data_IF_810761773492
#
_entry.id   IF_810761773492
#
_cell.length_a   1.000
_cell.length_b   1.000
_cell.length_c   1.000
_cell.angle_alpha   90.00
_cell.angle_beta   90.00
_cell.angle_gamma   90.00
#
_symmetry.space_group_name_H-M   'P 1'
#
loop_
_entity.id
_entity.type
_entity.pdbx_description
1 polymer ?
#
# COMPACT_ATOMS: atom_id res chain seq x y z
N UNK A 1 -9.57 2.97 22.04
CA UNK A 1 -8.79 3.62 21.18
C UNK A 1 -8.79 3.46 19.76
N UNK A 2 -9.43 5.10 19.22
CA UNK A 2 -9.95 4.47 17.59
C UNK A 2 -7.98 4.31 17.19
N UNK A 3 -8.19 3.37 16.40
CA UNK A 3 -7.01 3.04 15.68
C UNK A 3 -6.29 3.90 14.47
N UNK A 4 -5.06 4.08 14.91
CA UNK A 4 -4.30 5.47 13.63
C UNK A 4 -4.14 4.76 12.33
N UNK A 5 -4.27 4.91 11.22
CA UNK A 5 -3.81 4.86 10.12
C UNK A 5 -2.98 5.98 9.37
N UNK A 6 -2.13 5.17 8.68
CA UNK A 6 -1.66 5.60 7.63
C UNK A 6 -1.22 4.72 6.25
N UNK A 7 -2.26 5.95 4.95
CA UNK A 7 -2.02 4.97 3.81
C UNK A 7 -0.54 5.47 3.53
N UNK A 8 -0.18 3.90 2.57
CA UNK A 8 1.01 4.01 1.96
C UNK A 8 0.70 3.98 -0.11
N UNK A 9 1.35 5.07 -0.69
CA UNK A 9 0.45 5.01 -1.76
C UNK A 9 1.67 5.19 -2.50
N UNK A 10 1.55 4.52 -3.78
CA UNK A 10 2.68 5.08 -4.89
C UNK A 10 2.91 4.03 -6.10
N UNK A 11 3.26 3.84 -6.78
CA UNK A 11 3.35 3.55 -8.35
C UNK A 11 4.34 2.24 -7.66
N UNK A 12 3.79 1.06 -8.24
CA UNK A 12 4.61 -0.33 -8.69
C UNK A 12 6.01 -0.63 -8.30
N UNK A 13 7.08 -0.73 -7.57
CA UNK A 13 8.40 -0.77 -7.43
C UNK A 13 8.71 0.59 -6.89
N UNK A 14 7.96 1.42 -6.51
CA UNK A 14 8.65 2.92 -5.79
C UNK A 14 8.86 2.58 -4.31
N UNK A 15 9.46 1.21 -4.06
CA UNK A 15 9.77 1.35 -2.73
C UNK A 15 9.19 1.03 -1.30
N UNK A 16 7.59 0.87 -1.72
CA UNK A 16 6.94 1.13 -0.27
C UNK A 16 7.21 0.47 0.69
N UNK A 17 7.06 -0.72 -0.12
CA UNK A 17 7.38 -2.17 1.31
C UNK A 17 8.58 -2.08 1.66
N UNK A 18 9.88 -1.52 1.41
CA UNK A 18 10.79 -1.47 2.20
C UNK A 18 11.05 -0.51 3.48
N UNK A 19 10.46 0.80 3.28
CA UNK A 19 10.00 2.03 3.63
C UNK A 19 9.16 1.71 5.01
N UNK A 20 7.77 0.53 4.41
CA UNK A 20 6.96 0.07 5.54
C UNK A 20 7.88 -0.90 6.71
N UNK A 21 8.72 -1.67 5.82
CA UNK A 21 9.70 -2.51 7.42
C UNK A 21 10.50 -1.42 8.19
N UNK A 22 11.27 -0.39 7.40
CA UNK A 22 12.01 0.56 8.52
C UNK A 22 11.15 1.55 9.71
N UNK A 23 9.30 2.18 9.08
CA UNK A 23 8.90 2.27 9.83
C UNK A 23 8.82 1.51 10.74
N UNK A 24 7.86 -0.04 10.62
CA UNK A 24 7.94 -0.88 11.62
C UNK A 24 8.72 -1.19 12.51
N UNK A 25 10.10 -1.35 12.21
CA UNK A 25 11.07 -1.44 13.15
C UNK A 25 11.17 -0.05 13.67
N UNK A 26 11.00 1.50 13.94
CA UNK A 26 11.35 2.09 14.34
C UNK A 26 10.15 2.79 15.36
N UNK A 27 8.91 2.83 14.58
CA UNK A 27 7.99 3.12 15.00
C UNK A 27 6.66 2.55 15.62
N UNK A 28 6.77 0.97 15.94
CA UNK A 28 5.98 0.23 16.26
C UNK A 28 4.70 -0.38 15.40
N UNK A 29 4.71 0.45 14.20
CA UNK A 29 3.32 0.22 13.56
C UNK A 29 3.28 -1.16 13.12
N UNK A 30 2.07 -1.59 12.89
CA UNK A 30 1.79 -2.95 11.74
C UNK A 30 2.06 -2.59 10.64
N UNK A 31 2.39 -3.18 9.89
CA UNK A 31 2.40 -3.20 8.53
C UNK A 31 1.22 -3.88 7.60
N UNK A 32 0.24 -3.29 6.83
CA UNK A 32 -1.09 -4.39 6.55
C UNK A 32 -0.59 -4.00 4.54
N UNK A 33 0.37 -4.63 4.15
CA UNK A 33 0.30 -4.81 2.67
C UNK A 33 -1.21 -5.32 2.12
N UNK A 34 -1.97 -4.80 1.27
CA UNK A 34 -3.01 -5.19 0.71
C UNK A 34 -2.39 -6.05 -0.07
N UNK A 35 -1.45 -5.84 -0.96
CA UNK A 35 -1.31 -6.97 -2.04
C UNK A 35 -0.99 -8.77 -1.02
N UNK A 36 -0.12 -8.37 -0.13
CA UNK A 36 0.33 -9.42 0.52
C UNK A 36 -0.70 -10.27 1.60
N UNK A 37 -1.34 -9.34 1.68
CA UNK A 37 -3.30 -10.00 2.61
C UNK A 37 -3.69 -10.92 1.36
N UNK A 38 -3.95 -9.99 0.15
CA UNK A 38 -4.60 -10.99 -1.11
C UNK A 38 -3.80 -12.30 -1.77
N UNK A 39 -2.27 -11.99 -1.79
CA UNK A 39 -1.46 -12.88 -1.93
C UNK A 39 -1.61 -14.83 -0.79
N UNK A 40 -1.89 -13.94 0.32
CA UNK A 40 -2.26 -15.38 1.86
C UNK A 40 -3.46 -15.65 1.35
N UNK A 41 -4.44 -14.97 1.35
CA UNK A 41 -5.40 -15.37 0.75
C UNK A 41 -5.70 -16.65 0.10
N UNK A 42 -5.34 -16.08 -1.43
CA UNK A 42 -5.25 -17.07 -2.24
C UNK A 42 -4.37 -18.72 -2.00
N UNK A 43 -3.25 -18.44 -1.45
CA UNK A 43 -2.88 -20.08 -1.20
C UNK A 43 -3.82 -20.27 -0.13
N UNK A 44 -4.58 -19.93 0.55
CA UNK A 44 -5.56 -20.51 1.51
C UNK A 44 -5.94 -21.50 1.03
N UNK A 45 -6.56 -22.87 1.19
CA UNK A 45 -7.30 -24.07 1.04
C UNK A 45 -8.41 -23.79 0.94
N UNK A 46 -8.52 -22.87 1.83
CA UNK A 46 -9.80 -22.74 2.10
C UNK A 46 -10.81 -21.63 2.07
N UNK A 47 -10.17 -20.97 1.20
CA UNK A 47 -10.86 -19.73 0.67
C UNK A 47 -11.66 -19.51 -0.28
N UNK A 48 -12.95 -19.06 -0.03
CA UNK A 48 -13.83 -19.05 -1.40
C UNK A 48 -13.20 -18.08 -2.50
N UNK A 49 -12.31 -17.23 -2.20
CA UNK A 49 -11.95 -16.30 -3.28
C UNK A 49 -10.89 -16.41 -3.77
N UNK A 50 -9.70 -17.41 -3.41
CA UNK A 50 -8.37 -18.14 -3.75
C UNK A 50 -8.18 -17.41 -5.34
N UNK A 51 -9.11 -18.63 -6.16
CA UNK A 51 -9.04 -18.33 -7.36
C UNK A 51 -8.96 -17.28 -8.18
N UNK A 52 -10.65 -16.47 -7.64
CA UNK A 52 -10.56 -15.07 -8.04
C UNK A 52 -9.86 -13.78 -8.01
N UNK A 53 -9.48 -13.94 -6.94
CA UNK A 53 -7.87 -13.12 -6.58
C UNK A 53 -6.58 -13.88 -7.42
N UNK A 54 -6.53 -15.15 -7.34
CA UNK A 54 -5.38 -15.02 -8.72
C UNK A 54 -5.43 -15.09 -10.03
N UNK A 55 -7.00 -14.57 -10.72
CA UNK A 55 -7.19 -14.55 -11.48
C UNK A 55 -6.55 -12.96 -11.73
N UNK A 56 -7.38 -11.77 -10.87
CA UNK A 56 -7.39 -10.24 -10.70
C UNK A 56 -5.41 -9.69 -10.54
N UNK A 57 -4.90 -10.93 -9.69
CA UNK A 57 -3.36 -10.66 -9.70
C UNK A 57 -2.64 -10.69 -10.90
N UNK A 58 -2.86 -12.33 -11.96
CA UNK A 58 -2.33 -12.55 -12.72
C UNK A 58 -3.11 -11.88 -13.88
N UNK A 59 -3.85 -10.84 -13.84
CA UNK A 59 -3.69 -9.65 -14.82
C UNK A 59 -3.31 -8.13 -14.52
N UNK A 60 -2.83 -8.27 -13.12
CA UNK A 60 -2.75 -6.74 -12.94
C UNK A 60 -3.64 -6.35 -12.57
N UNK A 61 -5.27 -6.49 -12.18
CA UNK A 61 -5.95 -5.71 -11.71
C UNK A 61 -6.48 -5.67 -10.39
N UNK A 62 -7.07 -4.57 -10.34
CA UNK A 62 -7.45 -4.80 -8.64
C UNK A 62 -8.98 -5.37 -8.24
N UNK A 63 -8.14 -6.09 -7.41
CA UNK A 63 -9.43 -6.85 -6.33
C UNK A 63 -10.51 -6.36 -5.81
N UNK A 64 -11.40 -6.84 -6.16
CA UNK A 64 -13.11 -6.21 -5.39
C UNK A 64 -12.96 -5.63 -4.30
N UNK A 65 -13.31 -4.76 -4.00
CA UNK A 65 -13.06 -3.58 -2.40
C UNK A 65 -13.50 -4.38 -0.85
N UNK A 66 -14.60 -4.94 -1.13
CA UNK A 66 -15.67 -6.31 -0.08
C UNK A 66 -14.52 -7.42 0.50
N UNK A 67 -13.35 -8.12 -0.53
CA UNK A 67 -12.69 -8.84 -0.19
C UNK A 67 -11.80 -8.42 0.33
N UNK A 68 -11.01 -6.77 -0.20
CA UNK A 68 -9.66 -6.31 0.04
C UNK A 68 -10.03 -5.40 1.94
N UNK A 69 -11.26 -5.15 1.91
CA UNK A 69 -11.50 -4.67 2.83
C UNK A 69 -11.89 -5.59 4.35
N UNK A 70 -12.36 -6.94 3.76
CA UNK A 70 -12.58 -7.63 5.02
C UNK A 70 -11.23 -8.14 5.33
N UNK A 71 -10.58 -8.34 4.82
CA UNK A 71 -8.66 -8.78 4.79
C UNK A 71 -8.23 -8.01 5.50
N UNK A 72 -8.45 -6.72 5.40
CA UNK A 72 -7.38 -5.26 6.16
C UNK A 72 -8.41 -5.63 7.55
N UNK A 73 -9.80 -5.21 7.53
CA UNK A 73 -10.50 -5.50 8.63
C UNK A 73 -10.05 -6.37 9.75
N UNK A 74 -9.72 -8.08 9.50
CA UNK A 74 -9.58 -8.98 9.93
C UNK A 74 -8.50 -8.63 10.65
N UNK A 75 -7.32 -8.16 9.80
CA UNK A 75 -5.93 -8.14 10.66
C UNK A 75 -5.75 -7.29 11.32
N UNK A 76 -6.47 -6.08 10.92
CA UNK A 76 -6.47 -4.86 12.32
C UNK A 76 -7.10 -5.91 13.72
N UNK A 77 -8.02 -6.06 13.37
CA UNK A 77 -8.52 -7.07 15.00
C UNK A 77 -7.56 -7.96 15.73
N UNK A 78 -7.16 -9.02 14.62
CA UNK A 78 -6.42 -10.18 15.08
C UNK A 78 -5.13 -9.12 15.49
N UNK A 79 -4.66 -8.31 15.10
CA UNK A 79 -3.12 -7.63 15.86
C UNK A 79 -3.29 -7.44 17.07
N UNK A 80 -4.43 -6.98 17.06
CA UNK A 80 -4.78 -6.38 19.04
C UNK A 80 -4.06 -5.43 19.18
N UNK A 81 -3.53 -4.14 18.71
CA UNK A 81 -2.43 -2.97 17.78
C UNK A 81 -3.40 -1.74 17.56
N UNK A 82 -3.38 -0.90 17.53
CA UNK A 82 -4.59 0.72 17.67
C UNK A 82 -2.76 1.20 16.40
N UNK A 83 -1.79 0.83 15.69
CA UNK A 83 -1.55 2.09 15.20
C UNK A 83 -0.82 0.97 13.66
N UNK A 84 -1.18 1.09 12.36
CA UNK A 84 -1.11 0.72 11.32
C UNK A 84 -0.61 1.48 10.35
N UNK A 85 -0.02 0.94 9.29
CA UNK A 85 0.70 1.33 7.93
C UNK A 85 -0.62 0.54 6.56
N UNK A 86 -1.62 0.98 6.10
CA UNK A 86 -1.97 0.20 5.12
C UNK A 86 -1.28 0.39 3.92
N UNK A 87 -0.78 -0.24 3.01
CA UNK A 87 0.90 -0.48 1.73
C UNK A 87 -0.22 -0.33 0.56
N UNK A 88 -0.55 0.21 -0.79
CA UNK A 88 -0.58 -0.10 -1.52
C UNK A 88 -2.96 -0.65 -1.57
N UNK A 89 -3.40 0.60 -0.91
CA UNK A 89 -4.87 0.63 -0.63
C UNK A 89 -4.97 2.19 -0.73
N UNK A 90 -5.79 2.78 -0.70
CA UNK A 90 -6.68 2.63 -1.87
C UNK A 90 -6.43 2.70 -2.94
N UNK A 91 -6.94 2.29 -3.94
CA UNK A 91 -6.19 2.11 -5.14
C UNK A 91 -7.34 2.53 -6.39
N UNK A 92 -8.34 2.82 -6.23
CA UNK A 92 -9.08 3.33 -7.09
C UNK A 92 -10.64 3.21 -6.32
N UNK A 93 -11.22 4.25 -6.85
CA UNK A 93 -12.72 4.84 -6.58
C UNK A 93 -13.56 3.59 -5.64
N UNK A 94 -13.64 2.32 -6.12
CA UNK A 94 -14.25 1.76 -5.74
C UNK A 94 -13.69 0.88 -4.00
N UNK A 95 -12.41 1.30 -4.24
CA UNK A 95 -11.89 0.76 -3.04
C UNK A 95 -11.49 2.19 -2.14
N UNK A 96 -11.58 3.27 -2.56
CA UNK A 96 -11.95 4.65 -1.57
C UNK A 96 -13.29 4.50 -0.99
N UNK A 97 -14.37 4.76 -2.07
CA UNK A 97 -15.70 4.06 -1.56
C UNK A 97 -16.07 2.84 -0.33
N UNK A 98 -15.57 1.47 -0.77
CA UNK A 98 -15.65 1.12 -0.02
C UNK A 98 -14.99 1.01 1.41
N UNK A 99 -13.78 1.52 1.65
CA UNK A 99 -13.53 1.60 2.71
C UNK A 99 -13.95 3.08 3.64
N UNK A 100 -14.66 4.10 2.80
CA UNK A 100 -15.16 5.12 3.22
C UNK A 100 -16.54 4.34 4.26
N UNK A 101 -16.79 3.88 3.34
CA UNK A 101 -18.57 3.12 3.80
C UNK A 101 -18.24 2.16 5.20
N UNK A 102 -17.05 1.43 4.83
CA UNK A 102 -16.57 -0.05 6.12
C UNK A 102 -15.68 0.46 7.19
N UNK A 103 -14.42 1.49 6.84
CA UNK A 103 -13.56 1.74 7.79
C UNK A 103 -13.61 3.24 8.40
N UNK A 104 -13.68 4.30 7.93
CA UNK A 104 -13.78 5.20 7.96
C UNK A 104 -14.02 6.04 9.67
N UNK A 105 -15.17 5.02 9.69
CA UNK A 105 -15.79 5.69 10.82
C UNK A 105 -15.39 4.69 12.25
N UNK A 106 -14.85 3.90 11.87
CA UNK A 106 -13.39 3.26 12.76
C UNK A 106 -12.18 3.21 12.86
N UNK A 107 -12.02 4.03 12.40
CA UNK A 107 -10.41 4.69 12.66
C UNK A 107 -9.95 6.32 11.99
N UNK A 108 -8.75 6.45 12.27
CA UNK A 108 -8.20 7.90 12.26
C UNK A 108 -7.34 7.50 11.17
N UNK A 109 -7.52 8.34 10.22
CA UNK A 109 -6.51 8.05 9.27
C UNK A 109 -5.85 9.42 9.44
N UNK A 110 -4.32 9.01 9.93
CA UNK A 110 -3.46 10.39 10.27
C UNK A 110 -2.80 10.83 8.99
N UNK A 111 -2.92 10.44 7.54
CA UNK A 111 -2.34 11.25 6.17
C UNK A 111 -1.75 9.92 5.46
N UNK A 112 -1.40 10.13 4.22
CA UNK A 112 -1.08 9.33 3.73
C UNK A 112 0.07 9.68 2.86
N UNK A 113 1.02 8.95 2.92
CA UNK A 113 2.59 8.72 2.42
C UNK A 113 2.66 8.82 0.86
N UNK A 114 2.81 9.43 0.07
CA UNK A 114 2.87 9.06 -1.41
C UNK A 114 4.41 9.21 -1.41
N UNK A 115 4.23 8.20 -1.84
CA UNK A 115 6.30 8.07 -3.02
C UNK A 115 5.88 8.68 -4.48
N UNK A 116 6.46 9.01 -4.49
CA UNK A 116 6.76 9.68 -6.16
C UNK A 116 7.73 9.08 -6.37
N UNK A 117 7.91 8.39 -7.82
CA UNK A 117 9.11 7.88 -8.30
C UNK A 117 8.63 7.59 -9.76
N UNK A 118 9.34 8.22 -10.86
CA UNK A 118 9.39 8.50 -12.08
C UNK A 118 9.41 6.93 -12.01
N UNK A 119 8.31 6.51 -13.46
CA UNK A 119 8.09 4.92 -13.68
C UNK A 119 9.07 4.63 -14.04
N UNK A 120 10.19 5.04 -15.02
CA UNK A 120 11.42 3.63 -15.66
C UNK A 120 12.28 3.42 -14.42
N UNK A 121 12.65 4.44 -13.16
CA UNK A 121 13.25 3.73 -11.87
C UNK A 121 12.14 2.33 -11.18
N UNK A 122 10.72 2.93 -11.02
CA UNK A 122 9.98 1.59 -10.49
C UNK A 122 9.75 0.58 -11.32
N UNK A 123 10.28 1.08 -12.67
CA UNK A 123 10.07 -0.44 -13.99
C UNK A 123 11.25 -1.40 -13.47
N UNK A 124 12.69 -1.12 -13.58
CA UNK A 124 13.80 -1.05 -13.31
C UNK A 124 13.82 -1.97 -11.96
N UNK A 125 13.43 -1.44 -11.05
CA UNK A 125 13.16 -2.17 -9.60
C UNK A 125 11.99 -3.02 -9.82
N UNK A 126 11.17 -3.13 -10.46
CA UNK A 126 10.48 -4.79 -10.47
C UNK A 126 10.85 -5.26 -10.99
N UNK A 127 11.85 -5.00 -12.16
CA UNK A 127 11.86 -6.35 -13.14
C UNK A 127 13.30 -7.10 -12.34
N UNK A 128 14.08 -6.36 -11.80
CA UNK A 128 14.95 -6.90 -10.74
C UNK A 128 14.69 -7.79 -10.02
N UNK A 129 13.66 -6.73 -8.82
CA UNK A 129 12.80 -7.99 -8.04
C UNK A 129 12.54 -9.36 -8.39
N UNK A 130 11.80 -9.21 -9.53
CA UNK A 130 11.08 -10.61 -10.30
C UNK A 130 12.70 -11.45 -10.76
N UNK A 131 13.80 -10.70 -11.25
CA UNK A 131 15.14 -11.74 -11.40
C UNK A 131 15.36 -12.26 -10.18
N UNK A 132 15.48 -11.53 -9.41
CA UNK A 132 16.17 -12.01 -8.26
C UNK A 132 15.31 -12.88 -7.43
N UNK A 133 14.05 -13.40 -8.26
CA UNK A 133 13.05 -14.29 -7.30
C UNK A 133 12.09 -14.23 -6.10
N UNK A 134 11.30 -12.96 -6.64
CA UNK A 134 10.34 -12.58 -5.41
C UNK A 134 9.29 -13.30 -5.63
N UNK A 135 8.86 -14.23 -5.98
CA UNK A 135 8.36 -15.32 -6.27
C UNK A 135 6.17 -14.56 -6.36
N UNK A 136 6.60 -13.49 -7.34
CA UNK A 136 5.45 -12.09 -7.86
C UNK A 136 5.01 -12.57 -9.11
N UNK A 137 3.80 -13.35 -9.15
CA UNK A 137 3.41 -13.24 -11.12
C UNK A 137 3.52 -12.34 -11.35
N UNK A 138 3.09 -10.91 -11.00
CA UNK A 138 3.35 -9.82 -11.36
C UNK A 138 4.04 -9.35 -11.76
N UNK A 139 5.82 -9.36 -11.36
CA UNK A 139 7.03 -8.55 -11.84
C UNK A 139 7.44 -8.99 -13.18
N UNK A 140 6.87 -8.60 -13.91
CA UNK A 140 6.34 -8.92 -15.90
C UNK A 140 6.18 -7.63 -16.68
N UNK A 141 7.04 -7.42 -17.64
CA UNK A 141 6.86 -6.14 -18.69
C UNK A 141 5.51 -5.98 -18.75
N UNK A 142 4.38 -7.17 -19.07
CA UNK A 142 3.09 -6.54 -19.98
C UNK A 142 1.89 -6.59 -18.31
N UNK A 143 2.18 -7.40 -17.33
CA UNK A 143 1.45 -6.98 -15.72
C UNK A 143 1.93 -5.30 -15.65
N UNK A 144 3.02 -4.98 -15.50
CA UNK A 144 3.86 -3.76 -15.31
C UNK A 144 3.10 -2.96 -15.83
N UNK A 145 3.15 -2.88 -17.29
CA UNK A 145 2.71 -1.51 -17.89
C UNK A 145 1.04 -1.66 -17.72
N UNK A 146 -0.11 -2.61 -17.52
CA UNK A 146 -1.38 -2.82 -17.17
C UNK A 146 -1.30 -1.82 -15.46
N UNK A 147 -0.50 -2.31 -14.84
CA UNK A 147 -0.36 -2.15 -13.06
C UNK A 147 0.11 -0.60 -13.14
N UNK A 148 0.53 0.45 -14.23
CA UNK A 148 1.17 1.36 -14.05
C UNK A 148 0.07 2.56 -14.80
N UNK A 149 -0.54 1.63 -15.89
CA UNK A 149 -2.06 2.39 -16.25
C UNK A 149 -2.88 2.63 -15.32
N UNK A 150 -2.97 1.62 -14.59
CA UNK A 150 -4.18 1.22 -13.35
C UNK A 150 -3.43 2.68 -12.74
N UNK A 151 -2.19 2.70 -11.52
CA UNK A 151 -1.84 3.74 -10.98
C UNK A 151 -1.81 5.03 -11.59
N UNK A 152 -1.97 5.06 -12.58
CA UNK A 152 -1.54 6.54 -13.49
C UNK A 152 -3.72 7.04 -13.36
N UNK A 153 -4.76 6.13 -14.05
CA UNK A 153 -5.49 6.47 -14.10
C UNK A 153 -6.51 6.61 -13.25
N UNK A 154 -6.05 5.91 -12.05
CA UNK A 154 -7.12 5.31 -10.92
C UNK A 154 -6.72 5.45 -9.26
N UNK A 155 -5.36 5.21 -9.47
CA UNK A 155 -4.62 5.69 -8.07
C UNK A 155 -4.43 6.78 -7.51
N UNK A 156 -3.72 7.87 -8.85
CA UNK A 156 -3.17 8.77 -8.64
C UNK A 156 -4.33 10.18 -8.99
N UNK A 157 -5.33 10.02 -9.11
CA UNK A 157 -6.85 10.68 -8.41
C UNK A 157 -7.05 10.67 -7.63
N UNK A 158 -6.83 9.63 -6.62
CA UNK A 158 -7.31 9.13 -5.22
C UNK A 158 -6.08 10.12 -4.23
N UNK A 159 -5.09 9.91 -4.80
CA UNK A 159 -3.65 10.31 -4.14
C UNK A 159 -4.25 11.95 -4.37
N UNK A 160 -4.59 12.30 -5.44
CA UNK A 160 -5.00 14.23 -5.71
C UNK A 160 -6.15 14.59 -4.79
N UNK A 161 -6.83 13.80 -4.57
CA UNK A 161 -8.14 14.04 -3.77
C UNK A 161 -7.76 14.41 -2.58
N UNK A 162 -7.03 13.24 -1.93
CA UNK A 162 -6.32 13.49 -0.18
C UNK A 162 -5.71 15.11 -0.71
N UNK A 163 -4.63 15.11 -1.20
CA UNK A 163 -4.02 16.20 -1.06
C UNK A 163 -4.86 17.39 -1.35
N UNK A 164 -6.50 17.50 -1.84
CA UNK A 164 -7.35 18.76 -1.48
C UNK A 164 -7.60 18.90 -0.35
N UNK A 165 -7.39 17.96 0.95
CA UNK A 165 -7.59 17.70 2.14
C UNK A 165 -6.42 18.01 3.07
N UNK A 166 -5.17 18.19 2.52
CA UNK A 166 -4.09 18.41 2.82
C UNK A 166 -3.38 17.41 4.16
N UNK A 167 -4.16 16.14 3.39
CA UNK A 167 -3.43 14.83 4.22
C UNK A 167 -2.63 14.01 3.88
N UNK A 168 -1.34 14.54 2.62
CA UNK A 168 -0.89 14.12 1.77
C UNK A 168 0.79 14.76 2.29
N UNK A 169 1.64 13.62 2.34
CA UNK A 169 2.93 13.99 2.69
C UNK A 169 3.44 13.27 1.30
N UNK A 170 4.47 14.18 0.59
CA UNK A 170 5.27 13.56 -0.77
C UNK A 170 6.38 13.36 -0.27
N UNK A 171 6.57 12.16 -0.95
CA UNK A 171 8.01 11.87 -0.41
C UNK A 171 8.80 11.48 -2.03
N UNK A 172 9.99 12.02 -2.20
CA UNK A 172 11.08 11.85 -3.54
C UNK A 172 11.74 10.06 -3.51
N UNK A 173 10.79 9.32 -4.25
CA UNK A 173 11.17 7.97 -4.08
C UNK A 173 12.07 7.75 -5.20
N UNK A 174 12.58 8.68 -5.36
CA UNK A 174 13.69 8.15 -6.79
C UNK A 174 15.19 8.07 -6.08
N UNK A 175 15.27 8.67 -4.66
CA UNK A 175 16.49 8.48 -3.93
C UNK A 175 17.08 6.80 -3.38
N UNK A 176 17.87 6.97 -2.63
CA UNK A 176 18.32 5.90 -2.41
C UNK A 176 17.18 5.85 -0.78
N UNK A 177 17.43 4.28 -0.34
CA UNK A 177 16.13 3.85 0.50
C UNK A 177 16.84 4.43 1.87
N UNK A 178 17.74 4.87 2.03
CA UNK A 178 18.41 5.88 3.32
C UNK A 178 17.65 6.93 3.13
N UNK A 179 17.97 8.23 2.30
CA UNK A 179 17.86 9.26 2.38
C UNK A 179 16.14 8.95 2.52
N UNK A 180 15.44 8.41 1.39
CA UNK A 180 13.84 8.40 1.63
C UNK A 180 13.35 8.15 3.23
N UNK A 181 13.88 7.09 3.84
CA UNK A 181 13.66 6.82 5.03
C UNK A 181 13.98 7.65 5.91
N UNK A 182 14.69 8.60 5.79
CA UNK A 182 15.63 10.61 6.49
C UNK A 182 14.09 11.22 6.30
N UNK A 183 13.89 11.13 4.96
CA UNK A 183 12.54 12.22 4.83
C UNK A 183 11.65 11.72 5.96
N UNK A 184 10.79 10.11 5.84
CA UNK A 184 9.79 9.55 6.07
C UNK A 184 9.93 10.24 7.89
N UNK A 185 11.42 9.94 8.56
CA UNK A 185 11.76 10.24 9.50
C UNK A 185 10.90 11.85 10.00
N UNK A 186 11.46 12.92 9.23
CA UNK A 186 11.31 14.01 9.02
C UNK A 186 9.71 14.51 9.01
N UNK A 187 8.88 13.35 8.32
CA UNK A 187 7.58 13.92 8.37
C UNK A 187 6.96 12.96 9.93
N UNK A 188 7.22 12.14 9.91
CA UNK A 188 6.54 11.52 11.38
C UNK A 188 7.04 12.14 12.27
N UNK A 189 8.22 13.34 12.76
CA UNK A 189 8.59 13.86 13.48
C UNK A 189 7.43 15.45 13.62
N UNK A 190 7.36 15.61 12.08
CA UNK A 190 6.33 17.18 12.05
C UNK A 190 4.97 16.59 12.44
N UNK A 191 4.49 15.29 12.14
CA UNK A 191 3.38 14.68 13.20
C UNK A 191 3.28 14.13 14.43
N UNK A 192 4.43 14.82 15.11
CA UNK A 192 4.80 14.09 16.76
C UNK A 192 4.67 12.59 17.26
N UNK A 193 4.94 12.27 15.56
CA UNK A 193 4.97 10.65 15.99
C UNK A 193 6.36 10.12 16.96
N UNK A 194 6.35 9.33 17.73
CA UNK A 194 7.76 9.31 18.42
C UNK A 194 8.11 7.72 18.17
N UNK A 195 9.63 7.50 17.89
CA UNK A 195 10.17 6.49 17.85
C UNK A 195 9.84 5.43 18.98
N UNK A 196 9.69 4.29 19.02
CA UNK A 196 9.58 3.26 20.46
C UNK A 196 10.92 2.93 20.97
#
# INVERSE_FOLDING_TARGET
MVPKVIFVLGGPGAGKGTQCQNIVKKYGFIHLSAGDLLREERRNPNSEYGELIENYIREGLIVPVDITCSLLERAMSLSGKDSFIIDGFPRNQDNFDGWKRRMAHKVNLLFVLFFDCPLEICTERCLRRGAEGSGRADDNIESLQKRFNIYLQETKPIIDYYNTLNLVERIDASNGPNEVFEEIQNIFKAHNLQSQ
#
